data_IF_057645307867
#
_entry.id   IF_057645307867
#
_cell.length_a   1.000
_cell.length_b   1.000
_cell.length_c   1.000
_cell.angle_alpha   90.00
_cell.angle_beta   90.00
_cell.angle_gamma   90.00
#
_symmetry.space_group_name_H-M   'P 1'
#
loop_
_entity.id
_entity.type
_entity.pdbx_description
1 polymer ?
#
# COMPACT_ATOMS: atom_id res chain seq x y z
N UNK A 1 -1.91 8.10 -20.50
CA UNK A 1 -2.11 6.59 -20.66
C UNK A 1 -1.40 6.43 -21.69
N UNK A 2 0.13 5.59 -20.72
CA UNK A 2 1.02 4.88 -22.01
C UNK A 2 0.50 3.65 -22.00
N UNK A 3 1.54 2.96 -22.67
CA UNK A 3 1.09 1.16 -23.71
C UNK A 3 2.67 0.75 -22.52
N UNK A 4 2.18 -0.36 -22.13
CA UNK A 4 3.57 -1.45 -21.90
C UNK A 4 2.70 -2.61 -22.30
N UNK A 5 3.40 -3.33 -22.51
CA UNK A 5 3.57 -5.01 -23.06
C UNK A 5 4.04 -6.38 -22.05
N UNK A 6 3.65 -6.80 -21.54
CA UNK A 6 4.29 -8.16 -20.94
C UNK A 6 4.07 -9.13 -21.38
N UNK A 7 5.03 -10.62 -21.27
CA UNK A 7 4.71 -11.90 -21.35
C UNK A 7 5.10 -12.57 -20.08
N UNK A 8 3.85 -13.18 -19.80
CA UNK A 8 3.69 -13.46 -18.37
C UNK A 8 3.55 -15.65 -18.85
N UNK A 9 3.50 -16.09 -18.00
CA UNK A 9 3.11 -17.74 -18.05
C UNK A 9 1.54 -18.07 -18.60
N UNK A 10 1.50 -19.13 -18.91
CA UNK A 10 0.38 -19.40 -19.14
C UNK A 10 -0.82 -19.78 -17.97
N UNK A 11 -0.07 -20.35 -16.88
CA UNK A 11 -0.79 -20.78 -15.83
C UNK A 11 -0.97 -19.67 -14.80
N UNK A 12 0.32 -18.56 -15.22
CA UNK A 12 0.08 -17.58 -14.49
C UNK A 12 -0.74 -16.27 -14.86
N UNK A 13 -1.24 -16.46 -16.46
CA UNK A 13 -2.42 -16.10 -17.10
C UNK A 13 -3.50 -16.36 -16.30
N UNK A 14 -3.95 -17.92 -16.20
CA UNK A 14 -4.96 -18.55 -15.84
C UNK A 14 -5.78 -18.21 -14.06
N UNK A 15 -4.41 -18.07 -14.07
CA UNK A 15 -4.92 -17.64 -11.96
C UNK A 15 -5.29 -16.16 -12.11
N UNK A 16 -4.36 -15.64 -12.78
CA UNK A 16 -5.30 -13.81 -13.26
C UNK A 16 -6.39 -13.92 -13.60
N UNK A 17 -6.80 -14.27 -14.70
CA UNK A 17 -7.83 -14.72 -15.05
C UNK A 17 -9.47 -15.02 -13.91
N UNK A 18 -8.69 -16.30 -13.42
CA UNK A 18 -9.70 -16.88 -12.39
C UNK A 18 -10.24 -15.84 -10.65
N UNK A 19 -8.81 -15.05 -10.36
CA UNK A 19 -9.59 -13.75 -9.82
C UNK A 19 -10.06 -13.45 -10.25
N UNK A 20 -9.89 -12.50 -11.52
CA UNK A 20 -10.58 -11.25 -12.05
C UNK A 20 -12.03 -11.89 -12.11
N UNK A 21 -12.06 -13.14 -12.29
CA UNK A 21 -13.71 -13.75 -12.52
C UNK A 21 -14.63 -13.55 -10.91
N UNK A 22 -13.54 -13.45 -10.14
CA UNK A 22 -14.18 -14.08 -8.65
C UNK A 22 -14.33 -12.88 -7.87
N UNK A 23 -13.46 -11.62 -8.23
CA UNK A 23 -13.93 -10.47 -7.68
C UNK A 23 -14.15 -9.22 -8.74
N UNK A 24 -15.29 -9.72 -9.81
CA UNK A 24 -15.85 -8.96 -10.81
C UNK A 24 -14.98 -7.74 -11.85
N UNK A 25 -13.75 -8.20 -11.63
CA UNK A 25 -12.99 -7.48 -12.83
C UNK A 25 -13.07 -7.60 -14.24
N UNK A 26 -13.26 -6.58 -14.75
CA UNK A 26 -14.24 -6.43 -16.27
C UNK A 26 -12.83 -6.35 -17.18
N UNK A 27 -11.58 -6.26 -17.41
CA UNK A 27 -10.89 -5.99 -18.38
C UNK A 27 -9.40 -6.37 -17.04
N UNK A 28 -8.04 -7.28 -17.60
CA UNK A 28 -6.63 -7.32 -17.23
C UNK A 28 -5.92 -6.06 -16.91
N UNK A 29 -6.30 -5.08 -17.96
CA UNK A 29 -5.52 -3.88 -17.48
C UNK A 29 -5.57 -3.21 -16.16
N UNK A 30 -7.33 -3.16 -15.89
CA UNK A 30 -7.83 -2.65 -14.96
C UNK A 30 -7.47 -3.62 -13.54
N UNK A 31 -7.04 -4.89 -13.52
CA UNK A 31 -6.78 -5.54 -12.45
C UNK A 31 -5.33 -5.74 -12.14
N UNK A 32 -4.88 -5.34 -13.75
CA UNK A 32 -3.21 -5.38 -13.34
C UNK A 32 -2.88 -3.66 -13.10
N UNK A 33 -3.63 -2.95 -13.04
CA UNK A 33 -3.31 -1.25 -13.01
C UNK A 33 -3.61 -1.42 -11.36
N UNK A 34 -4.71 -1.98 -10.59
CA UNK A 34 -5.25 -1.39 -9.51
C UNK A 34 -3.95 -2.63 -8.81
N UNK A 35 -3.59 -4.09 -9.18
CA UNK A 35 -2.63 -4.59 -8.50
C UNK A 35 -1.50 -4.05 -8.24
N UNK A 36 -0.60 -3.18 -9.13
CA UNK A 36 0.25 -2.41 -9.02
C UNK A 36 0.02 -1.43 -8.37
N UNK A 37 -1.09 -0.43 -8.14
CA UNK A 37 -0.75 0.57 -7.19
C UNK A 37 -1.30 0.32 -5.97
N UNK A 38 -1.93 -0.92 -5.71
CA UNK A 38 -1.80 -1.31 -4.32
C UNK A 38 -0.35 -2.24 -3.74
N UNK A 39 0.23 -2.36 -4.80
CA UNK A 39 1.66 -2.79 -4.12
C UNK A 39 2.57 -1.74 -4.00
N UNK A 40 2.58 -0.17 -5.11
CA UNK A 40 3.21 0.62 -4.51
C UNK A 40 2.98 1.17 -3.75
N UNK A 41 2.05 0.96 -2.80
CA UNK A 41 1.42 1.91 -1.70
C UNK A 41 1.94 1.12 -0.83
N UNK A 42 1.69 -0.35 -0.47
CA UNK A 42 2.09 -0.86 0.48
C UNK A 42 3.63 -0.82 0.63
N UNK A 43 4.54 -0.63 -0.70
CA UNK A 43 5.62 -0.64 -0.46
C UNK A 43 6.41 0.99 0.19
N UNK A 44 5.65 2.36 -0.07
CA UNK A 44 5.74 2.95 0.45
C UNK A 44 5.44 3.47 1.80
N UNK A 45 4.22 2.37 1.93
CA UNK A 45 3.71 2.28 3.59
C UNK A 45 4.75 1.53 4.37
N UNK A 46 5.65 0.47 3.87
CA UNK A 46 6.86 -0.21 4.56
C UNK A 46 8.23 0.59 4.55
N UNK A 47 8.47 1.48 3.49
CA UNK A 47 9.27 2.56 3.40
C UNK A 47 9.57 3.65 4.65
N UNK A 48 8.13 3.93 5.07
CA UNK A 48 7.83 4.84 6.15
C UNK A 48 7.89 4.21 7.46
N UNK A 49 7.11 3.19 7.38
CA UNK A 49 7.44 1.75 8.73
C UNK A 49 9.17 2.12 8.77
N UNK A 50 9.94 1.49 7.88
CA UNK A 50 11.32 1.25 7.77
C UNK A 50 11.91 2.19 8.15
N UNK A 51 11.33 3.78 8.27
CA UNK A 51 12.03 4.85 8.57
C UNK A 51 12.17 5.16 10.21
N UNK A 52 13.51 5.03 10.38
CA UNK A 52 13.90 4.45 12.12
C UNK A 52 13.97 6.38 12.82
N UNK A 53 13.66 7.26 11.73
CA UNK A 53 13.35 8.57 12.39
C UNK A 53 12.07 8.75 12.34
N UNK A 54 10.99 8.17 11.82
CA UNK A 54 9.81 8.69 11.97
C UNK A 54 9.12 7.69 12.84
N UNK A 55 9.53 6.43 12.83
CA UNK A 55 8.94 5.43 14.05
C UNK A 55 9.60 5.70 15.65
N UNK A 56 10.57 6.52 15.71
CA UNK A 56 11.08 7.26 16.70
C UNK A 56 10.27 7.93 17.65
N UNK A 57 10.06 9.06 16.20
CA UNK A 57 8.79 10.28 16.53
C UNK A 57 7.87 9.79 17.18
N UNK A 58 7.10 8.68 16.41
CA UNK A 58 5.81 7.89 16.88
C UNK A 58 5.90 7.51 17.89
N UNK A 59 6.98 6.65 18.60
CA UNK A 59 7.03 6.02 19.88
C UNK A 59 7.27 7.32 21.03
N UNK A 60 8.34 8.24 20.23
CA UNK A 60 8.04 9.07 21.77
C UNK A 60 7.52 10.20 21.95
N UNK A 61 6.23 10.20 20.69
CA UNK A 61 5.33 11.28 21.05
C UNK A 61 3.92 10.07 21.79
N UNK A 62 3.89 8.77 21.42
CA UNK A 62 2.69 7.70 22.39
C UNK A 62 3.02 7.81 23.59
N UNK A 63 4.65 7.98 23.94
CA UNK A 63 5.57 8.14 25.32
C UNK A 63 4.05 9.49 26.19
N UNK A 64 5.11 9.91 25.07
CA UNK A 64 4.50 11.59 25.93
C UNK A 64 2.97 11.95 26.32
N UNK A 65 2.13 11.33 25.48
CA UNK A 65 0.46 11.55 24.98
C UNK A 65 0.45 10.29 26.74
N UNK A 66 1.06 9.60 26.76
CA UNK A 66 0.80 8.41 27.57
C UNK A 66 1.10 8.85 29.54
N UNK A 67 2.53 10.00 29.50
CA UNK A 67 2.67 10.41 30.33
C UNK A 67 2.24 11.95 30.78
N UNK A 68 0.72 12.31 29.85
CA UNK A 68 0.00 13.47 30.69
C UNK A 68 0.76 14.85 29.98
N UNK A 69 1.70 14.43 28.86
CA UNK A 69 2.28 16.20 28.74
C UNK A 69 2.00 16.81 27.94
N UNK A 70 0.81 16.29 27.37
CA UNK A 70 0.36 17.42 26.35
C UNK A 70 -0.27 18.68 26.63
N UNK A 71 0.37 19.38 27.05
CA UNK A 71 -0.26 20.85 27.05
C UNK A 71 -1.52 21.08 26.12
N UNK A 72 -2.63 21.31 26.19
CA UNK A 72 -3.53 21.96 25.58
C UNK A 72 -2.64 23.72 25.31
N UNK A 73 -3.13 23.51 23.63
CA UNK A 73 -2.88 24.57 22.71
C UNK A 73 -4.42 25.48 23.53
N UNK A 74 -3.78 26.67 24.09
CA UNK A 74 -4.50 27.40 24.39
C UNK A 74 -5.11 28.74 23.14
N UNK A 75 -6.26 28.37 22.77
CA UNK A 75 -6.53 29.25 21.69
C UNK A 75 -6.43 30.75 21.88
#
# INVERSE_FOLDING_TARGET
>A
MENVSLKLEKNFLQAIEKIMKKHNYMTKTEFIRESIRDKIRRLEEKEIIEDKEMMSQIIASEKNIKKGKIRKLKD
#
